data_IF_116572292800
#
_entry.id   IF_116572292800
#
_cell.length_a   1.000
_cell.length_b   1.000
_cell.length_c   1.000
_cell.angle_alpha   90.00
_cell.angle_beta   90.00
_cell.angle_gamma   90.00
#
_symmetry.space_group_name_H-M   'P 1'
#
loop_
_entity.id
_entity.type
_entity.pdbx_description
1 polymer ?
#
# COMPACT_ATOMS: atom_id res chain seq x y z
N UNK A 1 -17.93 -2.78 4.02
CA UNK A 1 -17.01 -2.45 5.47
C UNK A 1 -17.50 -1.01 5.77
N UNK A 2 -17.68 -0.73 6.67
CA UNK A 2 -18.44 0.65 7.52
C UNK A 2 -16.59 1.40 8.04
N UNK A 3 -16.18 2.30 7.53
CA UNK A 3 -14.98 2.97 7.97
C UNK A 3 -15.52 3.65 9.66
N UNK A 4 -14.88 3.99 10.46
CA UNK A 4 -14.97 4.66 11.54
C UNK A 4 -13.95 5.64 11.33
N UNK A 5 -14.07 6.67 12.27
CA UNK A 5 -12.86 7.25 12.97
C UNK A 5 -12.78 7.74 14.56
N UNK A 6 -11.95 7.46 14.77
CA UNK A 6 -11.76 7.99 16.58
C UNK A 6 -10.65 8.89 16.62
N UNK A 7 -10.85 9.87 17.71
CA UNK A 7 -12.11 10.15 18.20
C UNK A 7 -13.60 10.12 18.04
N UNK A 8 -13.82 10.65 16.74
CA UNK A 8 -15.01 11.15 15.91
C UNK A 8 -16.62 10.46 16.09
N UNK A 9 -16.44 9.21 15.66
CA UNK A 9 -17.30 8.07 15.88
C UNK A 9 -17.66 7.65 16.84
N UNK A 10 -18.91 7.96 17.55
CA UNK A 10 -20.09 7.77 18.81
C UNK A 10 -20.38 6.27 18.32
N UNK A 11 -20.26 5.63 17.31
CA UNK A 11 -20.63 4.53 16.60
C UNK A 11 -20.15 3.36 17.26
N UNK A 12 -20.73 2.31 18.18
CA UNK A 12 -19.48 0.83 18.52
C UNK A 12 -20.29 -0.23 18.05
N UNK A 13 -19.81 -1.00 17.09
CA UNK A 13 -20.64 -2.39 17.11
C UNK A 13 -21.35 -2.64 17.96
N UNK A 14 -22.93 -3.27 17.36
CA UNK A 14 -23.58 -3.30 18.35
C UNK A 14 -23.62 -4.96 18.79
N UNK A 15 -22.96 -5.43 18.68
CA UNK A 15 -22.74 -7.30 18.90
C UNK A 15 -21.40 -7.36 19.36
N UNK A 16 -20.44 -6.84 19.64
CA UNK A 16 -18.78 -6.41 19.99
C UNK A 16 -18.29 -6.57 18.64
N UNK A 17 -16.69 -7.04 18.75
CA UNK A 17 -16.14 -6.79 18.02
C UNK A 17 -14.68 -8.86 17.48
N UNK A 18 -14.21 -9.10 16.73
CA UNK A 18 -12.81 -9.24 16.91
C UNK A 18 -12.30 -8.58 15.80
N UNK A 19 -10.80 -8.39 16.56
CA UNK A 19 -10.70 -7.28 16.20
C UNK A 19 -9.35 -7.87 15.75
N UNK A 20 -8.30 -6.93 14.35
CA UNK A 20 -7.04 -6.86 14.61
C UNK A 20 -6.47 -5.89 14.78
N UNK A 21 -4.98 -5.32 14.49
CA UNK A 21 -4.58 -3.80 15.10
C UNK A 21 -3.28 -3.88 14.53
N UNK A 22 -2.88 -2.74 13.51
CA UNK A 22 -1.67 -2.37 12.59
C UNK A 22 -1.75 -1.22 11.38
N UNK A 23 -0.47 -1.28 11.08
CA UNK A 23 -0.71 -0.37 10.25
C UNK A 23 -1.07 -0.70 8.67
N UNK A 24 -1.14 -1.97 8.77
CA UNK A 24 -1.75 -2.36 7.55
C UNK A 24 -1.75 -2.66 6.02
N UNK A 25 0.16 -1.64 6.01
CA UNK A 25 0.27 -0.47 4.60
C UNK A 25 0.75 -1.53 3.97
N UNK A 26 0.00 -1.22 2.54
CA UNK A 26 0.06 -1.99 1.31
C UNK A 26 -0.93 -3.61 1.11
N UNK A 27 -1.80 -3.69 2.62
CA UNK A 27 -2.73 -4.91 2.32
C UNK A 27 -2.10 -5.86 1.67
N UNK A 28 -0.93 -6.56 2.15
CA UNK A 28 -0.97 -7.58 1.30
C UNK A 28 -0.59 -8.87 1.95
N UNK A 29 -0.24 -10.27 1.32
CA UNK A 29 -0.97 -11.32 1.54
C UNK A 29 -0.96 -11.91 3.33
N UNK A 30 -0.05 -10.94 3.57
CA UNK A 30 0.04 -11.42 4.96
C UNK A 30 -0.66 -10.83 5.90
N UNK A 31 -0.86 -9.69 5.96
CA UNK A 31 -2.01 -9.24 5.83
C UNK A 31 -3.30 -9.35 5.63
N UNK A 32 -3.99 -9.98 4.54
CA UNK A 32 -4.96 -10.52 4.30
C UNK A 32 -5.59 -12.20 4.96
N UNK A 33 -4.24 -12.83 5.08
CA UNK A 33 -4.27 -13.83 6.19
C UNK A 33 -5.35 -13.72 7.50
N UNK A 34 -4.29 -12.34 8.25
CA UNK A 34 -4.49 -11.87 9.63
C UNK A 34 -6.00 -11.73 9.56
N UNK A 35 -6.16 -11.20 8.25
CA UNK A 35 -7.66 -10.51 7.93
C UNK A 35 -8.99 -11.66 7.76
N UNK A 36 -8.47 -12.64 7.29
CA UNK A 36 -9.33 -13.74 6.57
C UNK A 36 -9.14 -14.63 8.64
N UNK A 37 -8.57 -14.58 9.40
CA UNK A 37 -8.54 -15.38 10.69
C UNK A 37 -9.50 -14.47 11.25
N UNK A 38 -9.64 -13.34 11.85
CA UNK A 38 -10.03 -12.15 12.45
C UNK A 38 -11.71 -12.13 11.55
N UNK A 39 -12.15 -12.36 10.63
CA UNK A 39 -13.32 -12.60 9.91
C UNK A 39 -14.34 -14.35 10.15
N UNK A 40 -13.36 -15.09 10.44
CA UNK A 40 -13.23 -16.40 10.92
C UNK A 40 -14.19 -16.50 12.24
N UNK A 41 -13.08 -16.29 13.14
CA UNK A 41 -13.19 -15.83 14.82
C UNK A 41 -14.98 -15.09 14.68
N UNK A 42 -14.52 -14.11 14.04
CA UNK A 42 -16.28 -13.11 14.20
C UNK A 42 -17.32 -13.72 13.62
N UNK A 43 -17.09 -14.51 12.85
CA UNK A 43 -18.41 -15.57 12.14
C UNK A 43 -18.79 -16.69 13.37
N UNK A 44 -17.85 -17.34 13.92
CA UNK A 44 -17.53 -17.90 15.35
C UNK A 44 -18.37 -17.72 16.29
N UNK A 45 -18.13 -16.32 16.61
CA UNK A 45 -18.73 -16.00 17.92
C UNK A 45 -20.13 -15.09 17.96
N UNK A 46 -20.66 -14.84 16.31
CA UNK A 46 -21.91 -13.81 16.09
C UNK A 46 -21.24 -12.88 16.32
N UNK A 47 -20.19 -12.09 16.01
CA UNK A 47 -20.09 -10.65 16.33
C UNK A 47 -19.42 -10.05 14.94
N UNK A 48 -19.32 -8.46 14.94
CA UNK A 48 -18.62 -8.02 14.04
C UNK A 48 -16.86 -8.27 13.32
N UNK A 49 -16.46 -8.33 12.46
CA UNK A 49 -15.32 -8.41 11.99
C UNK A 49 -14.45 -6.72 12.20
N UNK A 50 -13.37 -6.58 12.67
CA UNK A 50 -12.74 -5.65 12.69
C UNK A 50 -11.89 -5.14 12.22
N UNK A 51 -11.03 -4.41 12.15
CA UNK A 51 -9.23 -3.73 11.92
C UNK A 51 -9.29 -1.93 12.34
N UNK A 52 -8.63 -2.24 13.36
CA UNK A 52 -8.09 -0.89 13.49
C UNK A 52 -6.75 -0.62 12.97
N UNK A 53 -6.37 0.70 12.12
CA UNK A 53 -4.99 1.17 11.23
C UNK A 53 -5.29 2.67 11.39
N UNK A 54 -4.38 3.28 11.21
CA UNK A 54 -3.72 4.82 11.71
C UNK A 54 -4.06 5.42 10.20
N UNK A 55 -4.48 6.79 10.09
CA UNK A 55 -4.38 8.03 9.54
C UNK A 55 -2.95 7.72 8.77
N UNK A 56 -1.96 8.28 9.34
CA UNK A 56 -0.57 8.33 8.82
C UNK A 56 0.07 7.18 9.79
N UNK A 57 1.38 6.43 9.39
CA UNK A 57 2.18 5.73 9.98
C UNK A 57 2.77 5.91 11.07
N UNK A 58 2.31 5.29 12.03
CA UNK A 58 3.29 5.36 13.15
C UNK A 58 4.69 6.28 13.11
N UNK A 59 5.46 5.32 12.49
CA UNK A 59 6.55 5.99 12.30
C UNK A 59 6.88 7.11 11.85
N UNK A 60 6.18 7.93 10.80
CA UNK A 60 6.27 9.39 10.74
C UNK A 60 6.24 10.27 11.71
N UNK A 61 5.39 9.75 12.81
CA UNK A 61 5.20 10.70 13.89
C UNK A 61 6.24 10.39 14.59
N UNK A 62 6.42 9.47 15.63
CA UNK A 62 7.53 8.81 16.55
C UNK A 62 9.17 9.19 16.02
N UNK A 63 9.23 8.80 14.44
CA UNK A 63 10.90 9.25 14.06
C UNK A 63 10.67 9.34 12.91
N UNK A 64 10.44 10.89 12.50
CA UNK A 64 10.31 10.93 10.98
C UNK A 64 11.07 11.05 9.87
N UNK A 65 12.54 10.85 10.25
CA UNK A 65 13.91 11.18 9.63
C UNK A 65 13.96 9.81 9.27
N UNK A 66 13.39 8.53 9.37
CA UNK A 66 13.76 7.12 9.26
C UNK A 66 12.71 6.61 9.23
N UNK A 67 11.59 6.93 9.13
CA UNK A 67 10.24 6.44 8.74
C UNK A 67 10.16 5.63 7.65
N UNK A 68 9.63 4.57 7.10
CA UNK A 68 9.42 4.27 6.14
C UNK A 68 8.55 4.80 5.09
N UNK A 69 9.00 4.58 3.46
CA UNK A 69 7.79 4.92 2.48
C UNK A 69 7.04 4.38 2.14
N UNK A 70 5.71 4.71 2.30
CA UNK A 70 4.23 3.85 2.50
C UNK A 70 4.14 3.00 1.05
N UNK A 71 3.53 2.36 1.08
CA UNK A 71 3.42 1.45 -0.14
C UNK A 71 2.14 1.72 -0.71
N UNK A 72 1.19 2.38 0.15
CA UNK A 72 0.00 2.72 0.19
C UNK A 72 -0.48 4.07 1.02
N UNK A 73 -1.33 5.12 0.47
CA UNK A 73 -1.50 5.86 1.24
C UNK A 73 -3.13 5.89 1.77
N UNK A 74 -3.65 6.70 2.86
CA UNK A 74 -4.87 5.97 3.49
C UNK A 74 -5.66 5.47 2.73
N UNK A 75 -6.75 6.46 1.38
CA UNK A 75 -7.30 6.25 0.58
C UNK A 75 -7.81 5.03 -0.09
N UNK A 76 -6.04 4.88 -0.68
CA UNK A 76 -6.02 3.52 -1.45
C UNK A 76 -6.10 2.22 -0.43
N UNK A 77 -5.35 2.18 0.76
CA UNK A 77 -5.38 0.97 1.74
C UNK A 77 -7.12 0.57 2.10
N UNK A 78 -7.62 1.96 2.18
CA UNK A 78 -8.83 1.61 2.48
C UNK A 78 -10.28 1.20 1.74
N UNK A 79 -9.74 1.12 0.48
CA UNK A 79 -10.04 0.33 -0.95
C UNK A 79 -9.53 -0.73 -0.82
N UNK A 80 -8.73 -1.00 -0.35
CA UNK A 80 -8.17 -2.51 -0.46
C UNK A 80 -8.23 -3.32 0.53
N UNK A 81 -8.87 -2.68 1.91
CA UNK A 81 -9.48 -3.17 3.18
C UNK A 81 -10.93 -3.73 2.89
N UNK A 82 -11.95 -2.67 2.11
CA UNK A 82 -12.85 -2.76 1.85
C UNK A 82 -13.21 -4.44 0.97
N UNK A 83 -12.67 -4.53 0.41
CA UNK A 83 -12.41 -6.00 -0.65
C UNK A 83 -11.75 -7.34 0.17
N UNK A 84 -11.05 -6.80 1.19
CA UNK A 84 -11.30 -8.04 2.70
C UNK A 84 -12.38 -8.61 2.79
N UNK A 85 -13.63 -7.95 3.25
CA UNK A 85 -14.96 -8.54 3.42
C UNK A 85 -14.93 -7.97 5.12
N UNK A 86 -14.10 -6.97 5.72
CA UNK A 86 -14.28 -6.64 6.94
C UNK A 86 -15.95 -6.24 6.99
N UNK A 87 -16.45 -6.21 7.93
CA UNK A 87 -17.35 -5.71 8.78
C UNK A 87 -17.08 -4.02 9.20
N UNK A 88 -16.02 -4.10 9.72
CA UNK A 88 -15.36 -2.59 10.17
C UNK A 88 -14.01 -1.90 9.77
N UNK A 89 -13.40 -1.19 9.47
CA UNK A 89 -12.40 -0.08 9.70
C UNK A 89 -12.47 0.60 10.87
N UNK A 90 -11.59 0.97 11.84
CA UNK A 90 -11.54 2.19 12.49
C UNK A 90 -9.98 2.56 11.95
N UNK A 91 -10.15 3.77 12.06
CA UNK A 91 -9.12 4.61 11.44
C UNK A 91 -8.99 5.73 12.79
N UNK A 92 -7.20 5.18 13.76
CA UNK A 92 -7.21 5.91 14.60
C UNK A 92 -6.36 7.54 13.96
N UNK A 93 -6.74 8.34 14.60
CA UNK A 93 -5.94 9.88 13.73
C UNK A 93 -4.70 9.73 14.98
N UNK A 94 -3.31 9.78 14.58
CA UNK A 94 -2.47 9.31 15.28
C UNK A 94 -1.38 10.62 15.07
N UNK A 95 -1.06 11.14 15.70
CA UNK A 95 -0.25 12.24 16.78
C UNK A 95 0.50 12.20 17.70
N UNK A 96 1.54 13.41 17.95
CA UNK A 96 2.67 13.27 18.80
C UNK A 96 1.19 13.00 20.64
N UNK A 97 0.31 13.01 20.31
CA UNK A 97 -0.57 12.97 21.77
C UNK A 97 -0.70 11.47 22.12
N UNK A 98 -1.33 10.75 20.69
CA UNK A 98 -1.53 9.74 20.65
C UNK A 98 -0.23 8.85 20.58
N UNK A 99 1.11 9.22 20.32
CA UNK A 99 2.04 8.47 20.41
C UNK A 99 2.90 8.04 21.57
N UNK A 100 2.22 9.28 22.58
CA UNK A 100 2.55 9.27 24.09
C UNK A 100 1.50 8.40 25.20
N UNK A 101 0.81 7.67 24.38
CA UNK A 101 -0.61 7.16 25.13
C UNK A 101 -0.11 6.01 25.26
N UNK A 102 -0.13 5.41 26.73
CA UNK A 102 -0.42 4.62 27.43
C UNK A 102 -0.69 3.57 26.77
N UNK A 103 -0.26 2.13 27.04
CA UNK A 103 -1.11 1.16 26.02
C UNK A 103 -2.13 0.87 26.58
N UNK A 104 -2.31 0.76 28.30
CA UNK A 104 -3.50 0.22 29.09
C UNK A 104 -4.83 1.54 28.29
N UNK A 105 -4.62 2.43 27.76
CA UNK A 105 -5.55 3.49 27.63
C UNK A 105 -5.75 3.25 26.66
N UNK A 106 -5.06 2.78 25.71
CA UNK A 106 -5.35 2.35 23.98
C UNK A 106 -6.01 1.36 24.05
N UNK A 107 -6.05 0.45 24.70
CA UNK A 107 -6.83 -0.48 25.06
C UNK A 107 -8.33 -0.22 25.19
N UNK A 108 -8.37 0.64 26.69
CA UNK A 108 -9.66 0.80 26.86
C UNK A 108 -10.71 1.90 26.37
N UNK A 109 -9.82 2.68 25.48
CA UNK A 109 -10.60 3.77 24.39
C UNK A 109 -10.83 2.88 23.36
N UNK A 110 -9.72 2.39 22.49
CA UNK A 110 -10.06 2.03 20.99
C UNK A 110 -10.34 0.46 21.15
N UNK A 111 -10.01 -0.73 22.00
CA UNK A 111 -10.40 -2.04 21.27
C UNK A 111 -11.59 -2.30 22.45
N UNK A 112 -11.86 -1.89 23.46
CA UNK A 112 -13.03 -1.87 24.25
C UNK A 112 -14.11 -0.84 23.92
N UNK A 113 -13.43 0.63 24.54
CA UNK A 113 -14.67 1.48 24.57
C UNK A 113 -15.03 1.99 22.85
N UNK A 114 -14.56 1.85 21.57
CA UNK A 114 -14.66 2.12 20.57
C UNK A 114 -15.59 0.95 19.35
N UNK A 115 -14.73 -0.37 20.13
CA UNK A 115 -14.95 -1.63 18.91
C UNK A 115 -15.69 -2.72 19.80
N UNK A 116 -15.91 -2.31 20.99
CA UNK A 116 -16.20 -3.46 22.22
C UNK A 116 -16.01 -4.87 21.80
N UNK A 117 -14.52 -5.01 21.50
CA UNK A 117 -13.88 -5.93 21.26
C UNK A 117 -14.24 -7.38 22.39
N UNK A 118 -14.27 -8.84 21.63
CA UNK A 118 -14.60 -9.77 22.32
C UNK A 118 -13.35 -10.68 21.76
N UNK A 119 -12.32 -10.54 20.88
CA UNK A 119 -11.43 -11.43 20.72
C UNK A 119 -10.24 -10.02 19.76
N UNK A 120 -8.75 -10.73 19.79
CA UNK A 120 -8.30 -9.44 19.37
C UNK A 120 -7.21 -10.48 18.86
N UNK A 121 -6.67 -9.97 17.76
CA UNK A 121 -5.96 -11.20 16.82
C UNK A 121 -4.85 -10.21 16.49
N UNK A 122 -3.60 -10.81 16.96
CA UNK A 122 -2.10 -9.81 16.79
C UNK A 122 -1.37 -11.05 16.42
N UNK A 123 -0.07 -10.53 15.88
CA UNK A 123 1.09 -11.15 15.88
C UNK A 123 1.68 -11.61 17.37
N UNK A 124 2.58 -12.56 17.10
CA UNK A 124 2.89 -13.40 18.24
C UNK A 124 4.03 -12.34 19.07
N UNK A 125 4.68 -11.33 17.90
CA UNK A 125 5.87 -10.50 18.44
C UNK A 125 4.77 -9.13 18.56
N UNK A 126 3.74 -8.52 18.72
CA UNK A 126 2.76 -7.43 18.36
C UNK A 126 3.57 -6.60 19.39
N UNK A 127 3.56 -5.51 19.33
CA UNK A 127 3.51 -4.62 20.14
C UNK A 127 3.01 -3.47 19.85
N UNK A 128 2.64 -2.47 21.07
CA UNK A 128 2.04 -0.84 20.70
C UNK A 128 1.86 -0.42 21.99
N UNK A 129 0.88 0.88 21.94
CA UNK A 129 1.55 2.10 22.88
C UNK A 129 2.77 2.63 23.50
N UNK A 130 2.86 3.83 23.77
CA UNK A 130 3.69 4.54 24.43
C UNK A 130 5.38 3.94 24.30
N UNK A 131 6.65 3.68 23.55
CA UNK A 131 7.43 3.28 23.60
C UNK A 131 7.44 2.01 23.39
N UNK A 132 6.50 1.01 22.86
CA UNK A 132 5.86 -0.37 22.69
C UNK A 132 6.31 -0.87 23.93
N UNK A 133 5.32 -0.21 24.97
CA UNK A 133 5.73 -1.02 26.38
C UNK A 133 4.25 -2.09 26.09
N UNK A 134 2.96 -1.99 25.40
CA UNK A 134 2.40 -2.36 25.00
C UNK A 134 2.78 -3.96 24.52
N UNK A 135 2.52 -5.47 24.72
CA UNK A 135 2.85 -6.37 24.22
C UNK A 135 1.30 -7.14 24.24
N UNK A 136 1.52 -8.64 23.79
CA UNK A 136 0.96 -9.81 23.73
C UNK A 136 -0.07 -10.04 25.60
N UNK A 137 1.22 -10.50 26.38
CA UNK A 137 1.07 -10.57 27.76
C UNK A 137 0.37 -9.25 28.66
N UNK A 138 0.57 -7.93 28.05
CA UNK A 138 -0.66 -6.99 28.48
C UNK A 138 -1.82 -7.33 27.76
N UNK A 139 -1.83 -7.89 26.78
CA UNK A 139 -3.33 -7.27 26.32
C UNK A 139 -4.17 -8.92 26.70
N UNK A 140 -3.74 -10.07 26.75
CA UNK A 140 -4.28 -11.28 27.66
C UNK A 140 -4.12 -10.77 29.36
N UNK A 141 -4.02 -10.10 29.70
CA UNK A 141 -4.09 -9.39 31.45
C UNK A 141 -5.30 -8.92 30.84
N UNK A 142 -5.28 -7.66 30.17
CA UNK A 142 -6.48 -6.50 29.91
C UNK A 142 -7.73 -7.67 29.71
N UNK A 143 -7.27 -8.69 28.92
CA UNK A 143 -8.64 -9.43 27.76
C UNK A 143 -9.36 -9.94 29.23
N UNK A 144 -8.67 -10.34 30.12
CA UNK A 144 -9.24 -10.84 31.31
C UNK A 144 -10.25 -10.00 32.49
N UNK A 145 -9.32 -9.12 32.17
CA UNK A 145 -10.27 -7.60 33.16
C UNK A 145 -11.42 -6.98 32.10
N UNK A 146 -11.43 -6.97 30.61
CA UNK A 146 -12.50 -6.55 29.68
C UNK A 146 -13.35 -7.51 29.20
N UNK A 147 -13.38 -8.86 29.76
CA UNK A 147 -14.04 -9.82 28.92
C UNK A 147 -13.28 -9.96 27.18
N UNK A 148 -12.44 -9.95 26.51
CA UNK A 148 -12.18 -10.54 25.12
C UNK A 148 -10.80 -11.69 25.52
N UNK A 149 -10.67 -12.65 24.40
CA UNK A 149 -10.03 -13.27 24.30
C UNK A 149 -8.74 -12.64 23.22
N UNK A 150 -7.34 -13.10 23.41
CA UNK A 150 -6.37 -12.80 22.97
C UNK A 150 -5.98 -13.94 21.74
N UNK A 151 -5.93 -14.08 20.83
CA UNK A 151 -5.19 -14.50 19.47
C UNK A 151 -3.92 -14.43 19.11
N UNK A 152 -3.09 -14.90 19.61
CA UNK A 152 -1.44 -14.64 19.04
C UNK A 152 -2.15 -15.48 17.39
N UNK A 153 -0.86 -15.00 16.35
CA UNK A 153 -1.00 -15.74 15.36
C UNK A 153 0.78 -15.57 15.16
N UNK A 154 0.89 -16.69 14.28
CA UNK A 154 2.44 -16.97 13.71
C UNK A 154 2.23 -16.17 12.27
N UNK A 155 3.53 -15.67 11.92
CA UNK A 155 3.76 -14.88 11.02
C UNK A 155 3.15 -15.47 9.59
N UNK A 156 3.11 -15.15 8.61
CA UNK A 156 2.71 -16.03 7.17
C UNK A 156 3.76 -15.99 6.22
N UNK A 157 4.57 -17.02 5.58
CA UNK A 157 4.93 -17.31 3.98
C UNK A 157 3.81 -16.78 3.04
N UNK A 158 4.21 -16.40 1.89
CA UNK A 158 3.60 -16.73 0.38
C UNK A 158 2.72 -17.24 -0.14
N UNK A 159 2.92 -18.17 0.95
CA UNK A 159 2.02 -20.03 0.54
C UNK A 159 0.81 -19.48 1.58
N UNK A 160 0.90 -18.67 2.42
CA UNK A 160 0.06 -18.41 3.26
C UNK A 160 0.08 -19.48 4.88
N UNK A 161 1.30 -19.73 4.80
CA UNK A 161 1.42 -20.88 5.99
C UNK A 161 2.10 -20.45 6.99
N UNK A 162 2.53 -20.82 8.19
CA UNK A 162 3.99 -20.43 9.00
C UNK A 162 4.99 -20.06 8.48
N UNK A 163 5.40 -19.03 8.67
CA UNK A 163 7.09 -18.88 7.81
C UNK A 163 7.87 -19.68 8.47
N UNK A 164 8.93 -20.36 7.50
CA UNK A 164 9.96 -21.32 8.26
C UNK A 164 10.88 -20.26 8.40
N UNK A 165 11.20 -18.79 8.26
CA UNK A 165 12.40 -17.89 8.15
C UNK A 165 12.96 -17.62 7.07
N UNK A 166 12.10 -18.68 5.75
CA UNK A 166 13.13 -18.08 4.27
C UNK A 166 12.03 -16.90 3.51
N UNK A 167 10.64 -16.86 3.47
CA UNK A 167 9.60 -16.02 2.97
C UNK A 167 8.67 -15.10 3.72
N UNK A 168 9.05 -14.64 4.81
CA UNK A 168 7.97 -13.73 5.57
C UNK A 168 7.64 -13.00 4.06
N UNK A 169 6.37 -12.81 4.22
CA UNK A 169 5.56 -11.40 4.12
C UNK A 169 5.53 -10.40 4.52
N UNK A 170 6.16 -9.31 4.48
CA UNK A 170 6.11 -8.37 4.98
C UNK A 170 6.30 -6.69 4.22
N UNK A 171 5.88 -5.95 4.96
CA UNK A 171 5.87 -4.57 4.18
C UNK A 171 7.27 -3.70 3.62
N UNK A 172 8.15 -4.76 4.82
CA UNK A 172 9.81 -4.29 4.50
C UNK A 172 10.49 -4.76 3.54
N UNK A 173 9.78 -6.33 3.34
CA UNK A 173 10.24 -6.96 1.95
C UNK A 173 10.03 -6.29 0.77
N UNK A 174 8.24 -5.85 0.59
CA UNK A 174 8.24 -5.91 -0.08
C UNK A 174 8.38 -4.00 -0.84
N UNK A 175 8.81 -2.92 0.47
CA UNK A 175 9.65 -2.20 -0.28
C UNK A 175 11.20 -1.98 -0.92
N UNK A 176 11.56 -3.73 0.30
CA UNK A 176 13.27 -4.01 -0.37
C UNK A 176 12.94 -4.37 -2.32
N UNK A 177 12.17 -5.24 -2.25
CA UNK A 177 12.05 -6.06 -3.47
C UNK A 177 11.85 -4.72 -4.68
N UNK A 178 10.87 -3.95 -4.21
CA UNK A 178 10.73 -2.31 -5.31
C UNK A 178 11.98 -1.84 -5.47
N UNK A 179 12.37 -1.30 -4.14
CA UNK A 179 13.60 -0.68 -4.49
C UNK A 179 14.77 -1.06 -5.61
N UNK A 180 14.77 -2.66 -5.40
CA UNK A 180 15.51 -3.20 -5.97
C UNK A 180 14.86 -3.93 -7.18
N UNK A 181 14.06 -2.65 -7.82
CA UNK A 181 13.36 -3.36 -9.15
C UNK A 181 13.19 -4.45 -9.39
N UNK A 182 12.60 -5.44 -8.03
CA UNK A 182 12.00 -6.70 -8.58
C UNK A 182 10.26 -6.72 -8.01
N UNK A 183 10.19 -6.40 -9.25
CA UNK A 183 8.48 -5.79 -9.15
C UNK A 183 7.97 -7.58 -9.10
N UNK A 184 8.21 -8.68 -9.45
CA UNK A 184 8.01 -10.22 -9.47
C UNK A 184 7.51 -10.33 -7.95
N UNK A 185 8.58 -10.08 -7.39
CA UNK A 185 8.82 -10.90 -5.95
C UNK A 185 7.85 -9.76 -5.08
N UNK A 186 7.53 -8.17 -5.52
CA UNK A 186 7.07 -7.35 -5.36
C UNK A 186 5.45 -7.69 -5.01
N UNK A 187 5.16 -7.98 -6.20
CA UNK A 187 3.53 -8.41 -6.56
C UNK A 187 3.37 -9.62 -6.00
N UNK A 188 4.30 -10.86 -6.23
CA UNK A 188 4.03 -11.84 -5.02
C UNK A 188 3.75 -11.87 -3.72
N UNK A 189 4.13 -11.04 -2.95
CA UNK A 189 4.11 -10.87 -1.66
C UNK A 189 3.05 -9.95 -1.27
N UNK A 190 2.85 -8.90 -2.36
CA UNK A 190 1.39 -8.01 -2.63
C UNK A 190 0.17 -8.92 -2.94
N UNK A 191 0.30 -9.98 -3.60
CA UNK A 191 -0.44 -10.58 -4.49
C UNK A 191 -1.85 -9.75 -5.26
N UNK A 192 -1.25 -9.05 -5.75
CA UNK A 192 -1.52 -7.78 -7.17
C UNK A 192 -0.18 -7.10 -7.33
N UNK A 193 -0.24 -6.08 -8.71
CA UNK A 193 0.18 -5.48 -9.24
C UNK A 193 0.94 -4.25 -8.09
N UNK A 194 1.72 -3.55 -7.93
CA UNK A 194 2.29 -2.32 -7.42
C UNK A 194 1.54 -1.33 -7.81
N UNK A 195 0.57 0.05 -7.58
CA UNK A 195 -0.62 0.97 -7.56
C UNK A 195 0.29 2.17 -7.11
N UNK A 196 0.73 3.21 -7.90
CA UNK A 196 0.87 4.47 -6.79
C UNK A 196 -0.73 5.24 -7.59
N UNK A 197 -0.23 6.57 -7.02
CA UNK A 197 -1.80 7.37 -7.30
C UNK A 197 -0.95 8.78 -7.52
N UNK A 198 -1.77 9.94 -8.27
CA UNK A 198 -1.21 11.32 -7.68
C UNK A 198 -1.81 12.28 -8.88
N UNK A 199 -1.84 13.39 -8.98
CA UNK A 199 -2.28 14.01 -10.08
C UNK A 199 -1.50 13.77 -10.91
N UNK A 200 -2.09 14.47 -12.55
CA UNK A 200 -1.06 14.75 -13.59
C UNK A 200 -1.30 15.81 -13.54
N UNK A 201 0.39 16.75 -13.81
CA UNK A 201 0.51 17.72 -13.77
C UNK A 201 1.20 17.88 -14.99
N UNK A 202 1.63 19.38 -15.63
CA UNK A 202 2.13 19.76 -16.56
C UNK A 202 3.97 19.45 -16.88
N UNK A 203 4.27 18.71 -17.51
CA UNK A 203 5.68 18.45 -17.27
C UNK A 203 6.27 19.67 -18.31
N UNK A 204 7.73 19.18 -18.95
CA UNK A 204 8.53 20.07 -19.80
C UNK A 204 8.02 20.00 -21.65
N UNK A 205 7.44 19.10 -21.82
CA UNK A 205 6.71 18.64 -22.99
C UNK A 205 7.74 17.63 -24.15
N UNK A 206 9.18 17.31 -23.56
CA UNK A 206 9.70 17.60 -24.52
C UNK A 206 9.61 15.97 -25.53
N UNK A 207 8.79 15.06 -24.58
CA UNK A 207 8.46 13.51 -25.27
C UNK A 207 7.14 13.87 -26.45
N UNK A 208 6.31 14.99 -25.90
CA UNK A 208 5.65 15.17 -26.91
C UNK A 208 6.29 15.89 -28.22
N UNK A 209 6.96 16.59 -28.29
CA UNK A 209 7.82 17.05 -29.79
C UNK A 209 8.57 16.25 -30.17
N UNK A 210 8.77 14.69 -29.85
CA UNK A 210 9.11 13.24 -30.21
C UNK A 210 8.17 12.26 -31.04
N UNK A 211 6.99 12.89 -30.49
CA UNK A 211 6.03 11.96 -30.80
C UNK A 211 5.08 11.16 -30.11
N UNK A 212 5.88 11.08 -28.62
CA UNK A 212 5.09 10.74 -27.71
C UNK A 212 4.99 11.40 -26.86
N UNK A 213 3.29 11.63 -26.44
CA UNK A 213 2.52 12.35 -25.45
C UNK A 213 2.51 11.53 -24.00
N UNK A 214 3.49 12.29 -23.05
CA UNK A 214 3.16 11.38 -21.93
C UNK A 214 2.79 12.61 -20.48
N UNK A 215 1.80 11.65 -19.79
CA UNK A 215 1.29 11.99 -18.57
C UNK A 215 2.25 12.24 -17.44
N UNK A 216 2.33 13.09 -16.81
CA UNK A 216 3.55 13.30 -16.06
C UNK A 216 2.79 12.91 -14.40
N UNK A 217 3.05 12.61 -13.32
CA UNK A 217 2.14 11.83 -12.52
C UNK A 217 2.76 12.55 -10.90
N UNK A 218 2.50 13.27 -10.39
CA UNK A 218 2.89 14.10 -9.19
C UNK A 218 2.52 12.90 -7.86
N UNK A 219 3.33 12.02 -7.72
CA UNK A 219 2.91 10.91 -7.18
C UNK A 219 3.92 11.12 -5.55
N UNK A 220 2.73 11.37 -4.44
CA UNK A 220 3.83 12.03 -2.93
C UNK A 220 4.85 11.33 -2.28
N UNK A 221 5.47 12.43 -1.87
CA UNK A 221 7.46 12.09 -1.86
C UNK A 221 7.61 11.00 -0.82
N UNK A 222 6.05 10.62 -0.06
CA UNK A 222 6.59 9.57 1.31
C UNK A 222 6.04 8.17 0.27
N UNK A 223 4.84 8.09 -0.59
CA UNK A 223 5.01 6.48 -1.74
C UNK A 223 6.16 6.09 -1.93
N UNK A 224 6.32 4.63 -1.48
CA UNK A 224 7.35 4.00 -2.32
C UNK A 224 7.46 3.97 -3.45
N UNK A 225 8.35 4.22 -4.64
CA UNK A 225 8.27 3.61 -5.71
C UNK A 225 9.54 2.87 -5.88
N UNK A 226 9.13 2.06 -7.08
CA UNK A 226 10.04 1.26 -7.69
C UNK A 226 11.58 1.77 -7.93
N UNK A 227 12.54 0.85 -8.64
CA UNK A 227 14.09 1.45 -8.77
C UNK A 227 13.32 2.32 -10.07
N UNK A 228 14.45 3.67 -10.33
CA UNK A 228 14.34 3.82 -11.28
C UNK A 228 14.71 3.13 -13.03
N UNK A 229 13.73 2.98 -14.12
CA UNK A 229 13.39 2.29 -15.09
C UNK A 229 12.48 2.86 -16.06
N UNK A 230 12.31 1.87 -17.29
CA UNK A 230 11.16 1.41 -18.03
C UNK A 230 10.33 0.65 -17.78
N UNK A 231 9.38 0.32 -17.68
CA UNK A 231 7.93 -0.13 -16.95
C UNK A 231 7.06 -0.84 -18.18
N UNK A 232 6.50 -1.63 -18.09
CA UNK A 232 5.40 -2.04 -18.68
C UNK A 232 3.98 -1.83 -17.25
N UNK A 233 3.15 -1.10 -17.75
CA UNK A 233 1.93 -0.84 -17.03
C UNK A 233 0.83 -0.63 -17.16
N UNK A 234 -0.26 -0.29 -16.59
CA UNK A 234 -1.40 -0.02 -16.48
C UNK A 234 -1.85 1.50 -16.24
N UNK A 235 -2.55 2.24 -17.00
CA UNK A 235 -2.86 3.95 -16.39
C UNK A 235 -3.82 3.31 -16.05
N UNK A 236 -5.06 3.88 -14.72
CA UNK A 236 -6.68 3.50 -14.55
C UNK A 236 -6.51 5.29 -14.70
N UNK A 237 -7.58 5.30 -15.41
CA UNK A 237 -8.65 6.62 -15.46
C UNK A 237 -9.83 6.99 -14.37
N UNK A 238 -10.43 7.51 -14.01
CA UNK A 238 -11.39 7.97 -13.04
C UNK A 238 -12.45 7.94 -13.98
N UNK A 239 -12.85 6.95 -15.25
CA UNK A 239 -13.48 6.20 -15.63
C UNK A 239 -13.90 4.55 -15.71
N UNK A 240 -12.49 4.17 -14.94
CA UNK A 240 -12.72 2.97 -14.71
C UNK A 240 -11.57 2.16 -15.80
N UNK A 241 -11.55 2.53 -17.09
CA UNK A 241 -11.16 1.90 -18.49
C UNK A 241 -9.20 1.59 -17.61
N UNK A 242 -8.82 0.42 -17.65
CA UNK A 242 -7.79 0.76 -17.53
C UNK A 242 -6.93 0.59 -19.45
N UNK A 243 -6.03 1.65 -19.07
CA UNK A 243 -5.05 1.85 -20.46
C UNK A 243 -3.86 1.22 -20.30
N UNK A 244 -3.09 0.66 -21.22
CA UNK A 244 -1.77 0.04 -21.41
C UNK A 244 -0.81 1.04 -21.33
N UNK A 245 0.28 1.11 -21.16
CA UNK A 245 0.91 2.07 -20.99
C UNK A 245 2.41 1.75 -21.03
N UNK A 246 3.37 2.74 -21.31
CA UNK A 246 4.90 2.47 -21.22
C UNK A 246 5.33 3.46 -20.35
N UNK A 247 6.29 3.07 -19.16
CA UNK A 247 6.19 3.90 -17.73
C UNK A 247 7.94 4.02 -18.15
N UNK A 248 7.77 5.32 -17.64
CA UNK A 248 9.37 6.04 -17.13
C UNK A 248 9.51 6.82 -16.23
N UNK A 249 10.32 5.95 -15.19
CA UNK A 249 10.29 6.38 -13.99
C UNK A 249 11.88 6.96 -13.64
N UNK A 250 12.08 7.99 -13.15
CA UNK A 250 13.79 8.55 -13.45
C UNK A 250 14.05 9.74 -12.60
N UNK A 251 15.16 9.93 -12.09
CA UNK A 251 16.15 11.43 -11.36
C UNK A 251 16.04 12.43 -13.07
N UNK A 252 15.07 13.28 -12.70
CA UNK A 252 15.45 14.36 -13.68
C UNK A 252 17.12 15.34 -12.87
N UNK A 253 18.03 15.32 -13.61
CA UNK A 253 18.93 16.23 -13.01
C UNK A 253 18.50 17.52 -14.02
N UNK A 254 17.76 18.18 -12.80
CA UNK A 254 17.29 19.56 -13.21
C UNK A 254 17.69 20.76 -12.16
N UNK A 255 17.89 22.06 -12.69
CA UNK A 255 18.21 23.14 -11.11
C UNK A 255 16.85 23.81 -10.20
N UNK A 256 16.30 22.86 -9.43
CA UNK A 256 14.84 23.22 -9.19
C UNK A 256 15.79 22.13 -7.60
N UNK A 257 15.31 22.53 -6.60
CA UNK A 257 15.52 21.96 -5.22
C UNK A 257 14.82 21.28 -4.90
N UNK A 258 14.29 20.52 -5.89
CA UNK A 258 13.45 18.75 -5.47
C UNK A 258 14.48 18.03 -6.02
N UNK A 259 15.59 17.88 -6.29
CA UNK A 259 16.29 16.91 -7.01
C UNK A 259 16.44 15.30 -6.74
N UNK A 260 15.87 15.13 -5.35
CA UNK A 260 16.16 13.84 -4.73
C UNK A 260 14.52 12.66 -4.85
N UNK A 261 13.69 13.39 -5.99
CA UNK A 261 12.05 12.66 -6.22
C UNK A 261 12.72 12.43 -7.76
N UNK A 262 12.50 10.81 -7.95
CA UNK A 262 11.85 10.14 -9.07
C UNK A 262 10.51 10.79 -9.44
N UNK A 263 10.46 11.36 -11.34
CA UNK A 263 9.55 11.71 -11.44
C UNK A 263 8.87 10.46 -12.27
N UNK A 264 7.39 10.22 -12.12
CA UNK A 264 6.44 9.50 -12.70
C UNK A 264 6.58 9.83 -14.72
N UNK A 265 6.85 9.31 -15.57
CA UNK A 265 5.85 9.75 -16.53
C UNK A 265 5.44 8.21 -17.23
N UNK A 266 3.96 8.25 -17.29
CA UNK A 266 3.00 8.19 -18.64
C UNK A 266 3.00 8.10 -19.66
N UNK A 267 3.19 7.58 -21.03
CA UNK A 267 2.58 7.19 -22.00
C UNK A 267 1.57 6.10 -22.38
N UNK A 268 0.60 6.38 -22.65
CA UNK A 268 -0.38 5.63 -22.74
C UNK A 268 -0.38 4.77 -24.34
N UNK A 269 -0.32 3.96 -24.42
CA UNK A 269 -0.57 3.15 -25.82
C UNK A 269 -2.01 3.47 -26.65
N UNK A 270 -2.23 3.96 -27.78
CA UNK A 270 -2.90 4.04 -28.65
C UNK A 270 -4.30 4.71 -27.90
N UNK A 271 -3.71 6.10 -27.06
CA UNK A 271 -4.39 6.85 -26.87
C UNK A 271 -4.30 8.10 -27.40
N UNK A 272 -5.43 8.92 -27.32
CA UNK A 272 -5.25 10.52 -27.75
C UNK A 272 -6.38 11.28 -27.03
N UNK A 273 -6.00 11.99 -25.86
CA UNK A 273 -6.68 13.02 -25.01
C UNK A 273 -5.75 14.07 -23.94
N UNK A 274 -6.46 14.75 -23.54
CA UNK A 274 -6.01 15.11 -22.53
C UNK A 274 -6.32 14.85 -21.05
N UNK A 275 -5.07 14.48 -20.37
CA UNK A 275 -4.79 14.06 -19.22
C UNK A 275 -4.84 14.79 -17.44
N UNK A 276 -4.44 16.24 -17.89
CA UNK A 276 -4.22 17.21 -17.30
C UNK A 276 -5.35 17.69 -16.13
N UNK A 277 -4.92 17.33 -14.96
CA UNK A 277 -5.77 17.60 -13.49
C UNK A 277 -6.23 16.38 -13.20
N UNK A 278 -6.63 15.48 -14.45
CA UNK A 278 -7.22 14.02 -13.45
C UNK A 278 -6.21 13.08 -12.81
N UNK A 279 -6.89 12.76 -11.64
CA UNK A 279 -6.38 11.90 -10.68
C UNK A 279 -5.85 10.63 -11.37
N UNK A 280 -4.46 9.97 -11.36
CA UNK A 280 -4.16 9.03 -11.88
C UNK A 280 -3.62 7.98 -11.32
N UNK A 281 -3.90 6.35 -11.58
CA UNK A 281 -3.49 5.38 -10.60
C UNK A 281 -2.23 4.57 -12.23
N UNK A 282 -1.45 4.36 -11.28
CA UNK A 282 -0.51 3.46 -12.38
C UNK A 282 -0.33 2.48 -11.40
N UNK A 283 -0.34 1.59 -12.27
CA UNK A 283 0.19 0.27 -12.00
C UNK A 283 1.33 -0.39 -12.63
N UNK A 284 2.54 -1.22 -11.78
CA UNK A 284 3.49 -1.55 -12.53
C UNK A 284 3.65 -3.07 -12.73
N UNK A 285 3.61 -3.48 -13.58
CA UNK A 285 3.71 -4.43 -14.16
C UNK A 285 5.10 -5.15 -14.13
N UNK A 286 5.88 -4.75 -15.37
CA UNK A 286 6.73 -5.75 -15.35
C UNK A 286 7.78 -4.39 -16.02
N UNK A 287 9.21 -4.43 -15.36
CA UNK A 287 10.91 -4.10 -15.56
C UNK A 287 10.96 -4.00 -17.43
N UNK A 288 11.26 -3.32 -17.91
CA UNK A 288 11.61 -3.11 -19.41
C UNK A 288 13.25 -3.40 -19.29
N UNK A 289 13.50 -2.31 -18.51
CA UNK A 289 14.92 -2.11 -18.75
C UNK A 289 15.71 -0.94 -17.76
N UNK A 290 16.58 -0.82 -17.37
CA UNK A 290 17.15 1.04 -16.73
C UNK A 290 17.11 1.68 -17.58
N UNK A 291 16.86 3.17 -16.82
CA UNK A 291 17.40 4.31 -18.00
C UNK A 291 18.59 4.19 -18.31
N UNK A 292 18.87 4.64 -19.56
CA UNK A 292 19.97 4.95 -20.57
C UNK A 292 19.79 6.31 -20.78
N UNK A 293 21.68 7.04 -21.07
CA UNK A 293 21.63 7.98 -21.80
C UNK A 293 21.82 7.55 -23.38
N UNK A 294 20.92 8.55 -24.57
CA UNK A 294 21.51 8.20 -26.01
C UNK A 294 22.25 9.56 -26.52
N UNK A 295 22.90 8.97 -27.59
CA UNK A 295 23.61 9.95 -28.16
C UNK A 295 23.52 11.12 -29.29
N UNK A 296 22.10 10.26 -29.59
CA UNK A 296 21.10 11.40 -30.55
C UNK A 296 19.89 11.11 -30.28
N UNK A 297 18.86 12.19 -30.79
CA UNK A 297 17.50 12.18 -30.66
C UNK A 297 16.73 11.16 -31.21
N UNK A 298 17.40 10.40 -32.61
CA UNK A 298 17.06 9.38 -33.50
C UNK A 298 17.08 8.10 -32.40
N UNK A 299 18.36 7.71 -31.89
CA UNK A 299 18.12 6.27 -30.78
C UNK A 299 17.10 6.67 -29.97
N UNK A 300 16.73 8.20 -29.35
CA UNK A 300 15.90 7.97 -27.90
C UNK A 300 14.72 7.61 -28.41
N UNK A 301 14.09 8.01 -29.93
CA UNK A 301 12.87 7.84 -30.41
C UNK A 301 12.73 6.34 -30.95
N UNK A 302 14.06 5.66 -31.28
CA UNK A 302 13.92 4.12 -31.46
C UNK A 302 13.89 3.11 -30.39
N UNK A 303 14.29 3.63 -29.26
CA UNK A 303 14.02 3.22 -27.59
C UNK A 303 12.96 3.23 -27.12
N UNK A 304 12.01 4.17 -27.72
CA UNK A 304 10.87 4.56 -26.72
C UNK A 304 9.75 3.99 -28.08
N UNK A 305 10.24 3.57 -29.14
CA UNK A 305 8.92 3.05 -30.07
C UNK A 305 9.00 1.39 -29.49
N UNK A 306 10.61 1.03 -29.84
CA UNK A 306 11.05 -0.78 -28.61
C UNK A 306 9.86 -0.73 -27.34
N UNK A 307 10.47 0.12 -26.62
CA UNK A 307 9.99 -0.03 -24.98
C UNK A 307 8.01 0.05 -24.69
N UNK A 308 7.51 0.67 -26.18
CA UNK A 308 6.26 0.50 -26.13
C UNK A 308 5.61 -0.97 -27.00
N UNK A 309 6.12 -1.29 -27.87
CA UNK A 309 6.02 -2.36 -28.45
C UNK A 309 6.00 -3.47 -27.47
N UNK A 310 7.59 -3.32 -26.76
CA UNK A 310 7.28 -4.63 -25.86
C UNK A 310 6.44 -4.78 -24.40
N UNK A 311 6.07 -3.25 -24.01
CA UNK A 311 4.61 -2.95 -23.30
C UNK A 311 3.56 -3.53 -23.69
N UNK A 312 3.08 -3.49 -24.90
CA UNK A 312 2.29 -3.77 -25.63
C UNK A 312 2.12 -5.01 -25.59
N UNK A 313 3.12 -5.96 -26.04
CA UNK A 313 3.42 -7.29 -25.58
C UNK A 313 3.14 -7.93 -24.59
N UNK A 314 3.96 -7.23 -23.78
CA UNK A 314 3.81 -7.96 -22.14
C UNK A 314 2.31 -8.07 -21.78
N UNK A 315 1.77 -7.07 -21.93
CA UNK A 315 0.24 -6.12 -21.49
C UNK A 315 -0.86 -7.31 -21.92
N UNK A 316 -0.55 -7.65 -23.40
CA UNK A 316 -1.62 -8.31 -24.21
C UNK A 316 -2.23 -9.57 -23.49
N UNK A 317 -3.25 -9.74 -23.17
CA UNK A 317 -3.04 -11.17 -22.37
C UNK A 317 -3.81 -11.13 -20.83
N UNK A 318 -3.09 -10.03 -20.50
CA UNK A 318 -2.89 -9.95 -18.64
C UNK A 318 -4.32 -8.80 -18.51
N UNK A 319 -4.95 -8.94 -17.73
CA UNK A 319 -5.92 -8.70 -16.40
C UNK A 319 -4.97 -6.93 -15.72
N UNK A 320 -5.67 -5.89 -16.03
CA UNK A 320 -5.29 -4.95 -15.37
C UNK A 320 -4.97 -5.13 -13.85
N UNK A 321 -5.53 -6.26 -13.04
CA UNK A 321 -5.39 -6.18 -11.77
C UNK A 321 -3.78 -7.26 -11.59
N UNK A 322 -3.72 -7.66 -12.30
CA UNK A 322 -2.58 -9.25 -12.08
C UNK A 322 -1.31 -8.47 -12.63
N UNK A 323 -0.24 -8.57 -11.68
CA UNK A 323 1.18 -8.55 -11.71
C UNK A 323 1.91 -9.86 -12.74
N UNK A 324 2.69 -9.90 -13.17
CA UNK A 324 3.36 -10.91 -13.97
C UNK A 324 3.80 -12.16 -12.68
N UNK A 325 3.69 -13.00 -12.52
CA UNK A 325 3.26 -14.23 -11.68
C UNK A 325 4.47 -15.15 -12.18
N UNK A 326 5.67 -15.48 -12.01
CA UNK A 326 6.64 -16.11 -12.26
C UNK A 326 6.03 -17.73 -12.30
#
# INVERSE_FOLDING_TARGET
MQVLHHPESGLVPPSGTAVTIGAYDGVHRGHRAVIARVRELAAARGVGSALVTFDRHPASVVRPESAPKLLCDLPQRLELLAGTGLDYTLVVHFDEVRAKESPDDFVREVLVGALGARAVVVGADFHFGHRRLGNVALLERMGAEHDFEVVPLELVGVDGRPADGSAEVSSTAIRAALVAGDLAAATEMLGRAHEVRGPVVRGDGRARELGFRTANIDVPTEICLPADGIYAGWYLRPDGVPRPAALSLGRRPTFYERAETSLLEAHLLDFDGDLYGEPARVRFVARLRDEEKFDSVDDLVAHMARDCDQARQLLAGLEPGDGLSR
#
